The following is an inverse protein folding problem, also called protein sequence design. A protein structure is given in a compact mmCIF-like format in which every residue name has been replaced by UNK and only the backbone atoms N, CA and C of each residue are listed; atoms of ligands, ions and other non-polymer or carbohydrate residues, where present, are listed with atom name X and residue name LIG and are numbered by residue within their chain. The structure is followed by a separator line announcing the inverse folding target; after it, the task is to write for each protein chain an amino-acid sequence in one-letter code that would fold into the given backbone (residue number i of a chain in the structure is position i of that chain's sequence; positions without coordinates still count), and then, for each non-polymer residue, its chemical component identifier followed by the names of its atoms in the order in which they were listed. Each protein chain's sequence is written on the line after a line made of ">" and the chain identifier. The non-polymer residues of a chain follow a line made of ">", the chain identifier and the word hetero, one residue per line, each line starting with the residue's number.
data_IF_688335985482
#
_entry.id   IF_688335985482
#
_cell.length_a   1.000
_cell.length_b   1.000
_cell.length_c   1.000
_cell.angle_alpha   90.00
_cell.angle_beta   90.00
_cell.angle_gamma   90.00
#
_symmetry.space_group_name_H-M   'P 1'
#
loop_
_entity.id
_entity.type
_entity.pdbx_description
1 polymer ?
#
# COMPACT_ATOMS: atom_id res chain seq x y z
N UNK A 1 -78.40 -60.81 -18.63
CA UNK A 1 -76.79 -60.96 -18.60
C UNK A 1 -76.10 -59.35 -18.74
N UNK A 2 -75.48 -59.78 -17.29
CA UNK A 2 -75.34 -57.85 -17.21
C UNK A 2 -73.68 -57.60 -17.45
N UNK A 3 -73.39 -57.39 -18.51
CA UNK A 3 -71.90 -56.96 -18.89
C UNK A 3 -71.84 -55.52 -18.11
N UNK A 4 -71.06 -55.73 -17.39
CA UNK A 4 -70.94 -53.92 -16.28
C UNK A 4 -69.54 -53.28 -16.96
N UNK A 5 -69.62 -51.92 -17.68
CA UNK A 5 -69.10 -51.37 -18.02
C UNK A 5 -68.02 -50.74 -17.13
N UNK A 6 -66.86 -51.00 -16.97
CA UNK A 6 -66.03 -50.41 -16.47
C UNK A 6 -65.04 -48.95 -16.64
N UNK A 7 -65.23 -47.91 -15.98
CA UNK A 7 -65.44 -46.79 -16.68
C UNK A 7 -63.55 -46.38 -15.82
N UNK A 8 -62.82 -46.49 -16.48
CA UNK A 8 -61.20 -45.95 -15.83
C UNK A 8 -61.08 -44.88 -16.14
N UNK A 9 -60.46 -43.82 -14.95
CA UNK A 9 -60.19 -42.69 -14.93
C UNK A 9 -58.89 -42.27 -15.24
N UNK A 10 -58.96 -41.94 -16.56
CA UNK A 10 -57.95 -40.55 -17.02
C UNK A 10 -57.44 -39.85 -15.68
N UNK A 11 -56.23 -40.22 -15.34
CA UNK A 11 -55.27 -39.55 -14.78
C UNK A 11 -54.36 -38.69 -15.73
N UNK A 12 -54.75 -37.42 -15.87
CA UNK A 12 -53.46 -36.61 -16.71
C UNK A 12 -52.64 -35.81 -15.62
N UNK A 13 -51.61 -36.19 -16.17
CA UNK A 13 -50.18 -36.18 -14.60
C UNK A 13 -49.50 -34.90 -15.58
N UNK A 14 -50.05 -34.18 -14.99
CA UNK A 14 -49.39 -32.56 -15.53
C UNK A 14 -47.76 -32.32 -14.67
N UNK A 15 -47.17 -32.68 -15.92
CA UNK A 15 -45.17 -32.63 -15.58
C UNK A 15 -45.13 -31.06 -15.75
N UNK A 16 -45.01 -30.65 -14.49
CA UNK A 16 -44.33 -29.21 -14.26
C UNK A 16 -43.27 -29.52 -14.42
N UNK A 17 -42.17 -28.62 -15.72
CA UNK A 17 -41.39 -28.16 -15.57
C UNK A 17 -40.76 -27.05 -14.97
N UNK A 18 -40.36 -27.36 -13.64
CA UNK A 18 -39.08 -26.90 -12.78
C UNK A 18 -38.27 -26.03 -13.13
N UNK A 19 -38.02 -24.94 -14.48
CA UNK A 19 -37.01 -24.52 -15.08
C UNK A 19 -36.17 -24.00 -13.83
N UNK A 20 -35.49 -24.77 -13.16
CA UNK A 20 -34.24 -24.39 -12.32
C UNK A 20 -32.91 -23.45 -12.81
N UNK A 21 -33.57 -22.09 -12.25
CA UNK A 21 -32.49 -21.38 -13.45
C UNK A 21 -31.30 -20.93 -12.25
N UNK A 22 -30.14 -22.24 -12.20
CA UNK A 22 -29.09 -21.57 -11.66
C UNK A 22 -28.70 -20.16 -12.18
N UNK A 23 -28.43 -19.17 -10.82
CA UNK A 23 -27.76 -18.09 -11.18
C UNK A 23 -26.47 -18.52 -10.53
N UNK A 24 -25.27 -18.45 -11.94
CA UNK A 24 -24.05 -18.76 -11.48
C UNK A 24 -23.81 -17.59 -10.72
N UNK A 25 -23.23 -17.61 -9.42
CA UNK A 25 -22.52 -16.83 -8.45
C UNK A 25 -21.32 -16.53 -9.15
N UNK A 26 -21.35 -15.43 -9.93
CA UNK A 26 -20.32 -15.03 -10.63
C UNK A 26 -19.58 -14.43 -9.61
N UNK A 27 -18.82 -15.01 -9.32
CA UNK A 27 -17.90 -14.37 -7.81
C UNK A 27 -16.51 -13.27 -8.78
N UNK A 28 -17.40 -12.39 -9.51
CA UNK A 28 -16.58 -11.32 -9.85
C UNK A 28 -15.89 -10.68 -8.40
N UNK A 29 -14.51 -11.34 -7.99
CA UNK A 29 -13.42 -10.81 -7.02
C UNK A 29 -13.89 -9.36 -7.91
N UNK A 30 -14.05 -8.21 -7.60
CA UNK A 30 -14.38 -6.74 -7.89
C UNK A 30 -13.06 -6.40 -7.54
N UNK A 31 -12.08 -6.46 -7.86
CA UNK A 31 -10.70 -5.59 -8.03
C UNK A 31 -10.84 -4.61 -7.55
N UNK A 32 -10.96 -4.16 -6.49
CA UNK A 32 -11.00 -2.66 -5.85
C UNK A 32 -9.73 -1.85 -6.22
N UNK A 33 -10.16 -0.97 -7.02
CA UNK A 33 -9.60 0.09 -7.25
C UNK A 33 -8.56 0.70 -5.46
N UNK A 34 -7.14 1.17 -5.75
CA UNK A 34 -6.67 1.25 -4.56
C UNK A 34 -7.22 2.44 -4.24
N UNK A 35 -7.37 2.97 -3.43
CA UNK A 35 -8.29 4.00 -2.58
C UNK A 35 -7.16 5.05 -2.02
N UNK A 36 -6.61 6.49 -2.51
CA UNK A 36 -5.76 7.06 -1.71
C UNK A 36 -6.29 7.48 -0.12
N UNK A 37 -5.07 6.95 0.41
CA UNK A 37 -5.20 7.14 1.94
C UNK A 37 -4.95 8.65 2.63
N UNK A 38 -5.86 9.57 2.89
CA UNK A 38 -5.82 11.41 2.99
C UNK A 38 -5.44 11.49 4.62
N UNK A 39 -5.42 10.70 5.44
CA UNK A 39 -4.89 10.92 6.89
C UNK A 39 -3.73 9.91 6.97
N UNK A 40 -3.27 10.50 7.62
CA UNK A 40 -1.61 10.14 8.36
C UNK A 40 -1.16 10.78 9.53
N UNK A 41 -0.96 10.74 10.75
CA UNK A 41 -0.61 10.93 11.57
C UNK A 41 0.69 11.16 12.00
N UNK A 42 1.39 12.15 11.46
CA UNK A 42 2.81 12.15 11.97
C UNK A 42 3.51 12.25 13.22
N UNK A 43 4.61 11.50 13.57
CA UNK A 43 5.01 11.54 14.94
C UNK A 43 6.00 12.71 14.74
N UNK A 44 6.65 13.60 16.12
CA UNK A 44 7.98 14.41 15.96
C UNK A 44 8.52 13.93 15.35
N UNK A 45 9.54 12.61 15.37
CA UNK A 45 10.77 11.83 14.73
C UNK A 45 10.91 12.04 13.25
N UNK A 46 9.47 11.66 12.21
CA UNK A 46 8.88 11.27 11.21
C UNK A 46 8.77 13.19 10.53
N UNK A 47 8.42 14.15 11.05
CA UNK A 47 8.64 15.54 10.45
C UNK A 47 9.57 16.08 11.23
N UNK A 48 10.43 15.89 11.72
CA UNK A 48 12.32 16.47 12.11
C UNK A 48 12.73 15.50 11.05
N UNK A 49 12.86 14.35 10.26
CA UNK A 49 13.30 13.71 9.28
C UNK A 49 13.25 14.32 7.80
N UNK A 50 11.88 14.89 7.62
CA UNK A 50 11.37 15.69 6.77
C UNK A 50 11.78 16.91 6.70
N UNK A 51 12.15 17.53 7.53
CA UNK A 51 12.54 18.91 7.56
C UNK A 51 14.10 18.76 7.27
N UNK A 52 14.64 17.82 7.83
CA UNK A 52 16.22 17.53 7.66
C UNK A 52 16.27 17.19 5.92
N UNK A 53 15.91 16.62 5.68
CA UNK A 53 16.19 16.32 4.23
C UNK A 53 15.66 17.26 3.46
N UNK A 54 14.36 18.12 3.81
CA UNK A 54 14.27 19.83 2.95
C UNK A 54 15.20 20.92 3.25
N UNK A 55 15.67 20.50 4.20
CA UNK A 55 16.63 21.89 4.55
C UNK A 55 17.87 21.13 3.94
N UNK A 56 18.46 20.21 3.72
CA UNK A 56 19.34 19.94 2.93
C UNK A 56 19.32 20.07 1.50
N UNK A 57 18.10 19.39 0.58
CA UNK A 57 17.87 20.03 -0.42
C UNK A 57 17.99 21.72 -1.23
N UNK A 58 17.17 22.10 -0.12
CA UNK A 58 17.22 23.88 -0.32
C UNK A 58 18.57 24.25 -0.23
N UNK A 59 19.49 23.56 0.69
CA UNK A 59 21.26 24.59 0.85
C UNK A 59 21.82 24.14 -0.68
N UNK A 60 21.33 22.79 -1.24
CA UNK A 60 22.05 22.35 -2.29
C UNK A 60 21.38 23.08 -3.97
N UNK A 61 20.38 23.83 -3.48
CA UNK A 61 19.59 24.01 -4.76
C UNK A 61 18.45 23.78 -5.11
N UNK A 62 18.03 22.71 -4.72
CA UNK A 62 16.63 22.12 -5.17
C UNK A 62 15.73 22.09 -4.05
N UNK A 63 14.31 21.70 -5.15
CA UNK A 63 12.97 22.82 -4.65
C UNK A 63 12.86 21.17 -3.15
N UNK A 64 12.40 21.95 -1.97
CA UNK A 64 11.37 21.62 -1.15
C UNK A 64 10.47 20.23 -1.20
N UNK A 65 10.26 18.86 -0.52
CA UNK A 65 9.52 18.36 -1.22
C UNK A 65 8.06 18.39 -0.30
N UNK A 66 6.96 18.01 -0.76
CA UNK A 66 5.76 18.41 -0.39
C UNK A 66 5.34 16.62 0.45
N UNK A 67 4.77 16.78 1.10
CA UNK A 67 4.13 15.27 1.79
C UNK A 67 3.05 15.07 1.15
N UNK A 68 2.93 13.73 1.20
CA UNK A 68 2.00 12.77 0.72
C UNK A 68 1.48 12.14 1.91
N UNK A 69 -0.05 12.24 2.40
CA UNK A 69 -0.42 10.93 3.60
C UNK A 69 -0.29 9.55 2.96
N UNK A 70 -1.00 9.58 1.37
CA UNK A 70 -1.00 8.11 1.03
C UNK A 70 0.87 7.52 1.01
N UNK A 71 1.57 8.44 0.36
CA UNK A 71 3.00 7.62 0.52
C UNK A 71 3.42 7.21 1.84
N UNK A 72 3.08 8.13 2.82
CA UNK A 72 3.40 7.88 4.16
C UNK A 72 2.92 6.47 4.64
N UNK A 73 1.74 6.64 4.71
CA UNK A 73 0.81 5.04 4.89
C UNK A 73 1.26 4.14 4.15
N UNK A 74 1.70 3.97 2.29
CA UNK A 74 2.66 2.71 2.49
C UNK A 74 3.85 2.55 2.49
N UNK A 75 5.05 3.94 3.58
CA UNK A 75 6.12 3.63 4.18
C UNK A 75 5.79 2.63 5.38
N UNK A 76 4.81 3.52 5.68
CA UNK A 76 4.31 2.54 6.91
C UNK A 76 3.76 1.02 6.98
N UNK A 77 3.08 0.35 5.64
CA UNK A 77 3.01 -0.58 5.41
C UNK A 77 4.26 -1.90 5.84
N UNK A 78 5.34 -0.61 5.14
CA UNK A 78 6.61 -1.33 4.66
C UNK A 78 7.15 -1.69 5.76
N UNK A 79 7.09 -0.17 7.14
CA UNK A 79 7.83 -0.57 8.22
C UNK A 79 7.25 -2.16 8.91
N UNK A 80 6.05 -1.74 9.14
CA UNK A 80 5.52 -2.58 9.68
C UNK A 80 5.62 -4.36 8.97
N UNK A 81 5.49 -4.46 7.42
CA UNK A 81 6.27 -5.79 7.45
C UNK A 81 7.57 -6.18 7.39
N UNK A 82 8.46 -5.04 8.17
CA UNK A 82 10.01 -5.63 7.98
C UNK A 82 10.04 -5.95 9.93
N UNK A 83 9.33 -4.84 10.49
CA UNK A 83 8.71 -5.67 11.95
C UNK A 83 8.44 -6.54 12.33
N UNK A 84 7.65 -7.34 11.00
CA UNK A 84 6.42 -8.36 11.47
C UNK A 84 7.56 -9.81 10.51
N UNK A 85 8.58 -9.49 9.79
CA UNK A 85 9.42 -10.82 8.78
C UNK A 85 10.55 -10.21 10.04
N UNK A 86 11.17 -9.27 10.68
CA UNK A 86 12.05 -9.24 11.07
C UNK A 86 13.50 -9.51 10.17
N UNK A 87 13.25 -8.39 9.14
CA UNK A 87 13.80 -8.31 8.06
C UNK A 87 14.22 -6.86 7.60
N UNK A 88 15.30 -6.55 7.14
CA UNK A 88 15.46 -5.11 6.84
C UNK A 88 15.66 -5.15 5.05
N UNK A 89 15.04 -4.69 3.88
CA UNK A 89 15.09 -5.19 2.70
C UNK A 89 13.78 -3.98 2.46
N UNK A 90 14.19 -3.83 0.87
CA UNK A 90 13.15 -3.23 -0.05
C UNK A 90 11.71 -4.56 -0.74
N UNK A 91 11.56 -5.50 -0.18
CA UNK A 91 10.65 -6.38 -0.70
C UNK A 91 9.62 -5.77 -1.13
N UNK A 92 8.68 -6.54 -1.72
CA UNK A 92 7.87 -5.34 -2.48
C UNK A 92 7.74 -4.24 -2.58
N UNK A 93 8.92 -3.29 -3.13
CA UNK A 93 9.18 -2.27 -3.58
C UNK A 93 8.60 -1.91 -4.92
N UNK A 94 8.46 -2.68 -5.91
CA UNK A 94 7.46 -2.86 -7.09
C UNK A 94 6.16 -2.78 -6.87
N UNK A 95 5.32 -3.23 -6.14
CA UNK A 95 4.33 -3.44 -5.78
C UNK A 95 3.75 -2.09 -5.42
N UNK A 96 4.69 -1.61 -4.21
CA UNK A 96 4.19 -0.24 -3.47
C UNK A 96 4.25 1.70 -4.50
N UNK A 97 5.44 1.01 -5.19
CA UNK A 97 5.53 2.15 -6.57
C UNK A 97 4.62 1.67 -7.17
N UNK A 98 4.00 0.77 -7.67
CA UNK A 98 3.10 0.42 -8.88
C UNK A 98 1.10 0.96 -7.80
N UNK A 99 1.12 0.77 -7.01
CA UNK A 99 0.12 1.33 -6.29
C UNK A 99 0.08 3.12 -6.31
N UNK A 100 1.23 3.85 -6.01
CA UNK A 100 1.77 5.29 -6.04
C UNK A 100 1.31 5.73 -7.02
N UNK A 101 1.85 5.29 -7.93
CA UNK A 101 1.61 5.82 -9.50
C UNK A 101 0.43 5.51 -9.53
N UNK A 102 -0.32 4.02 -9.60
CA UNK A 102 -1.95 4.32 -10.01
C UNK A 102 -2.55 5.24 -9.37
N UNK A 103 -2.40 5.52 -8.24
CA UNK A 103 -3.39 6.47 -7.32
C UNK A 103 -2.91 7.85 -7.39
N UNK A 104 -1.52 8.33 -7.64
CA UNK A 104 -1.12 9.45 -7.84
C UNK A 104 -1.00 10.11 -8.83
N UNK A 105 -0.79 9.28 -10.21
CA UNK A 105 -0.34 10.03 -11.40
C UNK A 105 1.07 9.91 -11.20
N UNK A 106 1.60 9.23 -10.32
CA UNK A 106 3.38 9.61 -9.86
C UNK A 106 4.13 9.01 -11.99
N UNK A 107 5.28 9.72 -11.87
CA UNK A 107 5.69 9.52 -13.32
C UNK A 107 7.45 8.38 -12.48
N UNK A 108 7.94 9.08 -11.16
CA UNK A 108 9.02 7.66 -10.88
C UNK A 108 8.60 7.90 -9.36
N UNK A 109 9.13 6.55 -8.59
CA UNK A 109 9.31 6.76 -7.44
C UNK A 109 10.60 5.85 -6.95
N UNK A 110 11.23 6.70 -5.56
CA UNK A 110 12.11 5.65 -5.09
C UNK A 110 12.22 5.97 -3.65
N UNK A 111 12.87 4.62 -3.14
CA UNK A 111 12.99 4.37 -1.61
C UNK A 111 14.15 4.33 -0.76
N UNK A 112 14.29 4.93 0.03
CA UNK A 112 15.28 4.45 1.01
C UNK A 112 14.78 4.01 2.50
N UNK A 113 15.60 3.32 3.33
CA UNK A 113 15.63 2.42 4.10
C UNK A 113 16.89 2.70 5.29
N UNK A 114 16.02 2.60 6.57
CA UNK A 114 16.84 2.59 7.44
C UNK A 114 16.73 1.90 8.85
N UNK A 115 17.86 1.62 9.68
CA UNK A 115 17.24 0.58 10.57
C UNK A 115 18.15 1.26 11.63
N UNK A 116 17.23 1.13 13.14
CA UNK A 116 17.83 1.07 14.26
C UNK A 116 19.00 2.56 14.36
N UNK A 117 18.50 3.21 14.33
CA UNK A 117 18.60 5.09 14.59
C UNK A 117 17.82 5.26 15.34
N UNK A 118 18.70 6.06 16.25
CA UNK A 118 17.75 6.82 17.92
C UNK A 118 17.47 8.31 17.57
N UNK A 119 17.57 8.97 16.18
CA UNK A 119 17.80 10.04 15.74
C UNK A 119 17.38 10.57 14.99
N UNK A 120 16.11 11.12 14.20
CA UNK A 120 16.24 11.59 13.11
C UNK A 120 17.56 11.95 11.86
N UNK A 121 18.09 12.87 12.83
CA UNK A 121 19.98 13.24 12.14
C UNK A 121 20.69 12.24 12.01
N UNK A 122 20.45 11.10 12.46
CA UNK A 122 21.39 9.71 13.05
C UNK A 122 21.17 8.99 11.27
N UNK A 123 19.57 8.69 11.62
CA UNK A 123 19.12 7.89 9.97
C UNK A 123 19.46 8.81 8.83
N UNK A 124 19.14 10.42 9.16
CA UNK A 124 19.22 11.56 7.87
C UNK A 124 21.05 11.20 7.43
N UNK A 125 21.66 11.18 8.09
CA UNK A 125 23.40 11.69 8.23
C UNK A 125 23.76 9.87 7.48
N UNK A 126 22.95 8.47 7.71
CA UNK A 126 23.51 7.48 7.41
C UNK A 126 23.02 7.96 5.69
N UNK A 127 21.69 7.99 5.13
CA UNK A 127 21.69 8.36 3.99
C UNK A 127 22.32 9.05 3.41
N UNK A 128 22.74 9.89 3.65
CA UNK A 128 23.97 11.16 3.04
C UNK A 128 24.92 10.31 2.75
N UNK A 129 25.92 9.51 3.65
CA UNK A 129 27.12 8.41 3.33
C UNK A 129 26.98 7.72 2.97
N UNK A 130 25.57 7.26 2.23
CA UNK A 130 25.67 5.92 1.49
C UNK A 130 25.18 6.60 -0.11
N UNK A 131 25.89 6.27 -0.82
CA UNK A 131 25.69 6.86 -2.41
C UNK A 131 24.46 6.70 -3.13
N UNK A 132 23.86 5.44 -3.36
CA UNK A 132 22.57 5.22 -3.48
C UNK A 132 21.22 6.10 -2.81
N UNK A 133 21.13 6.07 -1.63
CA UNK A 133 20.23 6.49 -0.88
C UNK A 133 20.37 8.31 -0.61
N UNK A 134 21.57 8.92 -0.74
CA UNK A 134 21.61 10.22 -1.56
C UNK A 134 21.44 10.58 -2.33
N UNK A 135 21.75 9.92 -3.56
CA UNK A 135 21.04 10.08 -4.98
C UNK A 135 19.61 10.11 -5.04
N UNK A 136 19.08 9.64 -4.35
CA UNK A 136 17.64 9.48 -4.06
C UNK A 136 16.78 10.79 -3.23
N UNK A 137 17.79 11.49 -2.28
CA UNK A 137 17.77 12.23 -1.62
C UNK A 137 17.78 13.59 -2.57
N UNK A 138 18.83 14.23 -3.33
CA UNK A 138 19.22 14.43 -4.49
C UNK A 138 18.51 14.71 -5.56
N UNK A 139 17.71 13.31 -5.87
CA UNK A 139 16.36 12.89 -6.87
C UNK A 139 15.59 13.87 -7.80
N UNK A 140 15.38 14.12 -8.50
CA UNK A 140 14.69 14.85 -9.24
C UNK A 140 12.45 14.51 -9.07
N UNK A 141 12.39 15.16 -7.39
CA UNK A 141 10.88 14.61 -7.04
C UNK A 141 10.50 15.26 -6.52
N UNK A 142 9.46 15.97 -6.32
CA UNK A 142 7.99 16.65 -5.85
C UNK A 142 7.57 16.66 -4.60
N UNK A 143 7.41 15.60 -4.33
CA UNK A 143 6.73 15.27 -3.11
C UNK A 143 7.72 14.13 -2.16
N UNK A 144 7.35 13.41 -1.00
CA UNK A 144 7.42 12.42 -0.47
C UNK A 144 6.65 12.18 0.44
N UNK A 145 6.74 10.64 1.51
CA UNK A 145 6.61 10.49 2.48
C UNK A 145 7.18 9.55 2.98
N UNK A 146 7.18 9.26 4.34
CA UNK A 146 7.93 8.91 6.12
C UNK A 146 6.93 8.04 6.66
N UNK A 147 7.53 6.89 6.51
CA UNK A 147 7.03 6.34 8.16
C UNK A 147 8.59 5.72 9.38
N UNK A 148 8.44 6.07 10.37
CA UNK A 148 9.09 5.27 11.37
C UNK A 148 7.98 4.84 12.40
N UNK A 149 8.46 3.52 12.22
CA UNK A 149 7.59 2.54 13.29
C UNK A 149 8.77 1.80 14.31
N UNK A 150 8.60 1.53 15.40
CA UNK A 150 8.94 0.79 16.60
C UNK A 150 8.82 -0.33 16.75
N UNK A 151 9.88 -1.69 16.59
CA UNK A 151 9.36 -2.69 17.30
C UNK A 151 8.99 -2.78 18.54
N UNK A 152 7.45 -3.45 19.13
CA UNK A 152 7.28 -3.29 20.60
C UNK A 152 8.28 -4.01 21.48
N UNK A 153 8.55 -4.95 20.72
CA UNK A 153 9.80 -6.33 21.51
C UNK A 153 11.02 -6.02 21.96
N UNK A 154 11.70 -4.92 21.02
CA UNK A 154 13.27 -4.78 21.08
C UNK A 154 13.19 -3.20 21.26
N UNK A 155 12.38 -2.67 20.82
CA UNK A 155 12.83 -1.26 20.72
C UNK A 155 13.11 -0.22 19.46
N UNK A 156 13.59 -1.39 18.45
CA UNK A 156 14.44 -1.20 17.07
C UNK A 156 13.93 -0.44 16.24
N UNK A 157 13.90 1.06 15.86
CA UNK A 157 13.22 1.40 15.00
C UNK A 157 13.48 1.25 13.39
N UNK A 158 12.57 1.10 12.57
CA UNK A 158 12.31 0.69 11.23
C UNK A 158 11.95 2.34 10.28
N UNK A 159 12.65 2.63 9.40
CA UNK A 159 12.68 3.53 8.41
C UNK A 159 12.66 3.69 6.97
N UNK A 160 11.61 4.14 6.48
CA UNK A 160 11.09 4.37 4.97
C UNK A 160 10.63 5.53 4.77
N UNK A 161 11.40 5.93 3.89
CA UNK A 161 11.16 7.21 3.12
C UNK A 161 10.94 6.93 1.80
N UNK A 162 10.13 7.10 0.94
CA UNK A 162 9.74 7.07 -0.56
C UNK A 162 9.46 8.96 -1.27
N UNK A 163 10.61 8.45 -2.01
CA UNK A 163 10.59 10.24 -2.92
C UNK A 163 9.44 9.49 -4.58
N UNK A 164 8.74 10.50 -5.03
CA UNK A 164 7.64 10.52 -5.77
C UNK A 164 8.09 12.15 -6.65
N UNK A 165 7.99 11.71 -7.89
CA UNK A 165 8.20 12.44 -9.06
C UNK A 165 5.97 13.29 -9.27
N UNK A 166 5.24 13.84 -9.15
CA UNK A 166 4.32 14.01 -9.80
C UNK A 166 4.46 14.69 -10.65
#
# INVERSE_FOLDING_TARGET
>A
MNSKLLRLPFFVVILSFMCSCSIGDNDASESQSPSIVLNYEYSPLELETMALINNYRVSIGLNALEKINHVSYKSEEHDNYMITNNVVNHDDFVARSENIIKVLGAKSVSENIAYNYNSAKGAFDAWLNSEGHKQNIEGNFTHFGISIRENPVNGKKYYTNIFVKI
#
